data_IF_914462210409
#
_entry.id   IF_914462210409
#
_cell.length_a   1.000
_cell.length_b   1.000
_cell.length_c   1.000
_cell.angle_alpha   90.00
_cell.angle_beta   90.00
_cell.angle_gamma   90.00
#
_symmetry.space_group_name_H-M   'P 1'
#
loop_
_entity.id
_entity.type
_entity.pdbx_description
1 polymer ?
#
# COMPACT_ATOMS: atom_id res chain seq x y z
N UNK A 1 -3.02 -15.69 6.62
CA UNK A 1 -2.67 -15.31 7.66
C UNK A 1 -1.77 -13.92 7.45
N UNK A 2 -1.84 -13.09 8.40
CA UNK A 2 -1.08 -11.77 8.61
C UNK A 2 -0.70 -11.19 9.61
N UNK A 3 0.40 -10.09 9.63
CA UNK A 3 0.70 -9.27 10.74
C UNK A 3 0.51 -7.89 10.63
N UNK A 4 0.13 -7.29 11.67
CA UNK A 4 0.34 -5.66 12.02
C UNK A 4 0.89 -5.58 13.54
N UNK A 5 1.53 -4.06 13.36
CA UNK A 5 2.51 -3.94 13.95
C UNK A 5 2.42 -2.37 14.42
N UNK A 6 1.72 -1.94 15.69
CA UNK A 6 2.03 -0.68 15.68
C UNK A 6 3.54 0.04 16.75
N UNK A 7 4.33 0.68 16.08
CA UNK A 7 5.65 1.15 16.77
C UNK A 7 5.10 2.95 17.03
N UNK A 8 5.48 3.11 18.25
CA UNK A 8 5.09 4.67 18.78
C UNK A 8 7.36 5.25 18.86
N UNK A 9 7.21 6.17 18.23
CA UNK A 9 8.87 6.83 18.59
C UNK A 9 8.95 8.42 18.69
N UNK A 10 9.50 8.69 18.80
CA UNK A 10 9.39 10.57 18.46
C UNK A 10 9.11 11.25 18.26
N UNK A 11 8.90 11.17 16.82
CA UNK A 11 8.49 11.76 15.86
C UNK A 11 7.19 10.78 14.86
N UNK A 12 6.53 10.38 16.08
CA UNK A 12 4.53 10.13 15.29
C UNK A 12 4.94 8.26 15.37
N UNK A 13 4.48 7.79 14.42
CA UNK A 13 3.63 6.14 14.70
C UNK A 13 4.34 5.35 13.55
N UNK A 14 4.63 4.43 13.69
CA UNK A 14 4.77 3.46 12.43
C UNK A 14 3.54 2.49 12.39
N UNK A 15 3.27 2.11 11.14
CA UNK A 15 2.05 0.89 10.89
C UNK A 15 3.31 0.05 10.19
N UNK A 16 3.66 -0.85 10.14
CA UNK A 16 3.66 -2.01 9.72
C UNK A 16 2.44 -3.19 9.52
N UNK A 17 2.64 -3.91 8.41
CA UNK A 17 1.39 -4.75 8.25
C UNK A 17 2.46 -5.93 6.86
N UNK A 18 1.76 -7.00 6.74
CA UNK A 18 1.98 -7.82 5.66
C UNK A 18 1.30 -9.14 5.58
N UNK A 19 1.45 -9.82 4.83
CA UNK A 19 0.44 -11.18 4.00
C UNK A 19 0.89 -11.38 3.07
N UNK A 20 0.38 -12.98 3.05
CA UNK A 20 0.98 -13.58 1.75
C UNK A 20 -0.11 -13.21 0.93
N UNK A 21 0.44 -13.37 -0.50
CA UNK A 21 -0.26 -12.79 -1.91
C UNK A 21 0.36 -14.05 -2.72
N UNK A 22 -0.44 -14.16 -4.09
CA UNK A 22 0.02 -14.78 -5.19
C UNK A 22 1.08 -14.36 -5.62
N UNK A 23 2.46 -15.09 -5.79
CA UNK A 23 3.79 -14.55 -6.84
C UNK A 23 3.06 -14.07 -7.61
N UNK A 24 2.20 -14.71 -8.82
CA UNK A 24 1.81 -14.07 -10.25
C UNK A 24 0.95 -12.73 -9.93
N UNK A 25 0.81 -12.26 -8.88
CA UNK A 25 0.06 -10.82 -8.65
C UNK A 25 1.52 -9.85 -8.43
N UNK A 26 2.60 -10.37 -7.88
CA UNK A 26 3.66 -9.16 -7.29
C UNK A 26 3.79 -8.58 -8.29
N UNK A 27 4.05 -8.49 -9.49
CA UNK A 27 4.38 -7.50 -9.86
C UNK A 27 3.41 -6.32 -10.32
N UNK A 28 2.53 -6.86 -11.01
CA UNK A 28 1.26 -6.16 -10.98
C UNK A 28 1.03 -5.35 -9.81
N UNK A 29 1.30 -5.43 -8.64
CA UNK A 29 0.96 -5.50 -7.49
C UNK A 29 2.66 -3.93 -7.10
N UNK A 30 3.30 -4.23 -7.61
CA UNK A 30 4.76 -3.30 -7.63
C UNK A 30 4.57 -2.36 -8.16
N UNK A 31 4.23 -2.83 -9.14
CA UNK A 31 4.00 -1.90 -10.19
C UNK A 31 3.01 -0.62 -10.22
N UNK A 32 2.21 -1.06 -9.38
CA UNK A 32 0.11 -0.16 -8.94
C UNK A 32 1.48 0.25 -7.61
N UNK A 33 2.33 0.19 -7.00
CA UNK A 33 2.71 1.15 -5.56
C UNK A 33 3.57 1.70 -5.96
N UNK A 34 4.76 1.45 -7.56
CA UNK A 34 5.63 2.28 -7.40
C UNK A 34 4.91 3.49 -8.06
N UNK A 35 3.84 3.01 -8.61
CA UNK A 35 3.24 4.47 -9.63
C UNK A 35 2.23 5.82 -8.51
N UNK A 36 1.96 4.90 -7.17
CA UNK A 36 1.85 5.32 -5.91
C UNK A 36 2.71 6.55 -5.17
N UNK A 37 3.87 5.93 -5.41
CA UNK A 37 5.00 6.44 -5.19
C UNK A 37 5.91 7.94 -5.73
N UNK A 38 5.65 7.30 -6.57
CA UNK A 38 6.20 8.19 -7.91
C UNK A 38 4.86 9.96 -7.78
N UNK A 39 4.24 9.52 -7.49
CA UNK A 39 3.22 10.79 -7.37
C UNK A 39 3.40 11.62 -6.33
N UNK A 40 2.80 12.98 -6.36
CA UNK A 40 3.05 13.66 -5.41
C UNK A 40 1.71 14.09 -4.52
N UNK A 41 1.84 14.68 -3.71
CA UNK A 41 0.00 15.53 -3.09
C UNK A 41 -1.07 15.66 -3.80
N UNK A 42 -0.57 16.42 -5.04
CA UNK A 42 -1.80 16.79 -5.86
C UNK A 42 -2.20 15.55 -6.64
N UNK A 43 -1.32 15.22 -7.73
CA UNK A 43 -1.38 13.52 -8.48
C UNK A 43 -1.98 12.54 -7.73
N UNK A 44 -1.79 11.78 -6.28
CA UNK A 44 -2.88 11.26 -5.43
C UNK A 44 -4.03 11.83 -5.20
N UNK A 45 -4.27 13.10 -4.99
CA UNK A 45 -5.71 13.57 -4.11
C UNK A 45 -6.32 13.39 -6.06
N UNK A 46 -6.04 13.90 -7.12
CA UNK A 46 -7.06 13.66 -8.42
C UNK A 46 -6.88 12.09 -8.88
N UNK A 47 -5.94 11.59 -8.67
CA UNK A 47 -5.82 9.81 -8.97
C UNK A 47 -7.49 8.88 -7.76
N UNK A 48 -6.93 9.91 -6.62
CA UNK A 48 -8.29 9.20 -5.60
C UNK A 48 -9.76 9.69 -6.04
N UNK A 49 -9.47 11.21 -6.50
CA UNK A 49 -10.97 11.62 -7.19
C UNK A 49 -11.61 10.93 -7.94
N UNK A 50 -10.27 10.46 -9.14
CA UNK A 50 -11.16 9.61 -10.23
C UNK A 50 -11.39 8.11 -10.06
N UNK A 51 -10.34 7.60 -9.18
CA UNK A 51 -11.11 6.02 -8.82
C UNK A 51 -12.79 5.98 -8.04
N UNK A 52 -13.03 7.21 -7.31
CA UNK A 52 -13.81 7.34 -6.24
C UNK A 52 -15.28 7.60 -7.63
N UNK A 53 -14.91 8.49 -8.79
CA UNK A 53 -15.41 8.74 -9.76
C UNK A 53 -16.18 7.31 -10.50
N UNK A 54 -14.99 6.57 -11.15
CA UNK A 54 -15.26 5.52 -11.95
C UNK A 54 -15.55 4.45 -11.26
N UNK A 55 -15.98 4.10 -10.07
CA UNK A 55 -17.02 3.07 -9.30
C UNK A 55 -16.28 1.85 -9.75
N UNK A 56 -15.10 1.48 -10.11
CA UNK A 56 -14.73 0.66 -10.01
C UNK A 56 -13.92 -0.15 -9.09
N UNK A 57 -14.22 -0.39 -7.81
CA UNK A 57 -13.78 -1.35 -6.99
C UNK A 57 -13.43 -2.76 -6.97
N UNK A 58 -12.02 -2.77 -7.35
CA UNK A 58 -11.52 -4.14 -7.43
C UNK A 58 -12.34 -5.54 -6.97
N UNK A 59 -12.59 -6.92 -7.17
CA UNK A 59 -12.87 -8.26 -7.44
C UNK A 59 -12.84 -8.21 -6.03
N UNK A 60 -11.52 -8.08 -5.23
CA UNK A 60 -10.52 -8.32 -4.13
C UNK A 60 -11.12 -7.45 -3.04
N UNK A 61 -11.90 -6.75 -3.20
CA UNK A 61 -12.74 -5.97 -1.88
C UNK A 61 -12.11 -4.44 -1.59
N UNK A 62 -10.75 -4.39 -2.02
CA UNK A 62 -9.88 -3.70 -1.31
C UNK A 62 -9.26 -2.04 -2.40
N UNK A 63 -10.03 -2.35 -3.91
CA UNK A 63 -10.65 -1.10 -4.72
C UNK A 63 -9.52 -0.75 -5.46
N UNK A 64 -8.20 -0.84 -4.97
CA UNK A 64 -6.66 -0.39 -5.38
C UNK A 64 -6.71 0.83 -4.15
N UNK A 65 -7.84 1.96 -3.68
CA UNK A 65 -7.71 3.20 -3.48
C UNK A 65 -7.32 3.04 -2.00
N UNK A 66 -7.10 1.89 -1.22
CA UNK A 66 -6.71 2.00 -0.01
C UNK A 66 -5.53 2.18 0.15
N UNK A 67 -4.25 1.88 -1.03
CA UNK A 67 -2.59 2.21 -1.05
C UNK A 67 -2.67 3.47 -1.37
N UNK A 68 -3.79 4.53 -1.89
CA UNK A 68 -3.94 5.55 -2.45
C UNK A 68 -4.33 6.13 -1.21
N UNK A 69 -5.31 6.00 -0.67
CA UNK A 69 -5.29 6.55 0.50
C UNK A 69 -4.07 6.66 1.90
N UNK A 70 -3.52 6.28 1.50
CA UNK A 70 -2.82 5.44 3.16
C UNK A 70 -1.36 6.42 2.67
N UNK A 71 -1.05 6.44 1.19
CA UNK A 71 -0.19 7.55 1.13
C UNK A 71 -0.46 8.98 0.98
N UNK A 72 -1.47 9.37 0.84
CA UNK A 72 -2.25 10.43 0.97
C UNK A 72 -2.39 11.28 2.19
N UNK A 73 -2.75 10.20 3.46
CA UNK A 73 -2.68 10.62 4.89
C UNK A 73 -1.49 10.39 5.65
N UNK A 74 -1.01 9.27 5.35
CA UNK A 74 0.40 9.38 6.09
C UNK A 74 1.29 10.39 5.33
N UNK A 75 1.20 10.64 4.13
CA UNK A 75 2.19 12.36 3.47
C UNK A 75 3.95 12.10 3.57
N UNK A 76 3.75 10.42 3.83
CA UNK A 76 5.18 9.57 3.08
C UNK A 76 4.60 8.88 2.39
N UNK A 77 6.23 8.29 1.52
CA UNK A 77 6.14 7.48 0.54
C UNK A 77 5.91 6.19 1.65
N UNK A 78 5.32 5.07 0.65
CA UNK A 78 4.66 3.63 1.05
C UNK A 78 6.50 2.71 0.99
N UNK A 79 6.99 2.68 2.00
CA UNK A 79 7.65 1.47 2.28
C UNK A 79 7.69 0.28 2.18
N UNK A 80 7.64 -0.45 1.09
CA UNK A 80 7.58 -1.91 1.37
C UNK A 80 8.53 -3.12 0.54
N UNK A 81 7.82 -4.31 0.74
CA UNK A 81 9.13 -5.41 -0.14
C UNK A 81 8.06 -6.23 0.02
N UNK A 82 8.55 -7.76 -0.66
CA UNK A 82 7.95 -8.40 -1.56
C UNK A 82 8.84 -10.06 -1.20
N UNK A 83 8.86 -10.65 -0.45
CA UNK A 83 9.87 -11.94 -0.09
C UNK A 83 8.76 -13.34 -0.58
N UNK A 84 9.71 -14.04 -1.39
CA UNK A 84 9.12 -14.97 -1.84
C UNK A 84 8.99 -15.97 -0.77
N UNK A 85 8.08 -16.64 -0.82
CA UNK A 85 8.21 -17.65 0.34
C UNK A 85 7.89 -19.30 -0.41
N UNK A 86 6.96 -19.31 -0.97
CA UNK A 86 7.03 -20.70 -1.76
C UNK A 86 6.71 -20.71 -3.52
N UNK A 87 6.94 -21.73 -4.24
CA UNK A 87 6.64 -21.58 -5.81
C UNK A 87 5.25 -20.84 -6.39
N UNK A 88 4.23 -20.41 -5.36
CA UNK A 88 2.92 -19.79 -5.96
C UNK A 88 2.47 -18.59 -5.05
N UNK A 89 3.27 -18.38 -3.62
CA UNK A 89 3.33 -17.37 -2.70
C UNK A 89 4.59 -16.98 -2.52
N UNK A 90 4.40 -15.20 -1.96
CA UNK A 90 4.82 -14.10 -2.05
C UNK A 90 4.28 -13.47 -0.34
N UNK A 91 5.32 -13.37 0.28
CA UNK A 91 4.87 -12.54 1.37
C UNK A 91 4.71 -10.92 1.28
N UNK A 92 4.08 -10.40 1.70
CA UNK A 92 4.12 -8.62 1.02
C UNK A 92 4.22 -8.05 2.67
N UNK A 93 4.66 -7.28 2.42
CA UNK A 93 5.05 -6.24 3.84
C UNK A 93 5.08 -4.50 3.60
N UNK A 94 4.40 -4.12 4.20
CA UNK A 94 4.31 -2.71 4.47
C UNK A 94 4.60 -1.80 5.44
N UNK A 95 5.33 -0.65 5.60
CA UNK A 95 6.04 -0.31 7.35
C UNK A 95 5.06 1.30 6.18
N UNK A 96 4.43 2.58 6.67
CA UNK A 96 4.04 3.97 6.57
C UNK A 96 4.32 4.46 7.97
N UNK A 97 4.92 5.42 7.91
CA UNK A 97 5.51 6.09 8.86
C UNK A 97 4.15 7.40 8.84
N UNK A 98 3.82 7.75 10.39
CA UNK A 98 2.41 8.75 10.61
C UNK A 98 3.12 9.55 11.47
N UNK A 99 3.44 11.18 10.70
CA UNK A 99 4.20 11.99 11.71
C UNK A 99 2.68 12.73 12.62
N UNK A 100 3.07 13.56 13.95
CA UNK A 100 2.39 14.15 14.72
C UNK A 100 1.69 15.13 13.67
#
# INVERSE_FOLDING_TARGET
QGVVMIGHHDRGYSVLTGNFMAGDQVERFRSHLDRINAMDDEGLRDLYKSILADGRFSEAGGGGLGMIDIARKSKSKLEYGFVPYDADNAFFSLNVNVGN
#
